data_IF_920015255928
#
_entry.id   IF_920015255928
#
_cell.length_a   1.000
_cell.length_b   1.000
_cell.length_c   1.000
_cell.angle_alpha   90.00
_cell.angle_beta   90.00
_cell.angle_gamma   90.00
#
_symmetry.space_group_name_H-M   'P 1'
#
loop_
_entity.id
_entity.type
_entity.pdbx_description
1 polymer ?
#
# COMPACT_ATOMS: atom_id res chain seq x y z
N UNK A 1 -25.41 -27.52 43.80
CA UNK A 1 -25.92 -27.56 42.69
C UNK A 1 -26.98 -27.16 41.90
N UNK A 2 -26.58 -26.24 41.42
CA UNK A 2 -28.03 -25.50 40.37
C UNK A 2 -27.55 -25.16 39.03
N UNK A 3 -27.74 -26.43 37.95
CA UNK A 3 -27.66 -26.21 36.68
C UNK A 3 -27.78 -25.60 35.88
N UNK A 4 -27.50 -24.38 35.83
CA UNK A 4 -27.92 -23.60 34.59
C UNK A 4 -27.47 -24.71 33.38
N UNK A 5 -28.59 -24.78 32.43
CA UNK A 5 -28.11 -25.22 30.88
C UNK A 5 -27.53 -24.20 30.43
N UNK A 6 -25.94 -24.62 30.37
CA UNK A 6 -25.31 -23.80 29.01
C UNK A 6 -26.59 -24.59 27.76
N UNK A 7 -27.30 -23.58 27.34
CA UNK A 7 -27.96 -23.06 25.87
C UNK A 7 -26.86 -22.46 25.54
N UNK A 8 -25.42 -22.96 25.26
CA UNK A 8 -24.60 -22.46 23.38
C UNK A 8 -25.35 -23.75 22.57
N UNK A 9 -26.47 -23.02 21.88
CA UNK A 9 -26.91 -23.51 20.94
C UNK A 9 -25.88 -22.82 20.02
N UNK A 10 -24.91 -24.04 19.50
CA UNK A 10 -23.90 -24.13 18.50
C UNK A 10 -24.10 -22.97 17.58
N UNK A 11 -23.70 -21.73 17.65
CA UNK A 11 -24.28 -20.58 16.81
C UNK A 11 -24.29 -20.63 15.17
N UNK A 12 -23.04 -21.43 15.12
CA UNK A 12 -22.60 -22.67 13.32
C UNK A 12 -24.03 -23.18 12.94
N UNK A 13 -24.35 -23.82 13.81
CA UNK A 13 -25.88 -24.80 13.49
C UNK A 13 -26.59 -23.87 13.26
N UNK A 14 -27.33 -22.46 13.61
CA UNK A 14 -27.82 -21.43 12.95
C UNK A 14 -27.59 -20.83 11.78
N UNK A 15 -26.59 -20.66 11.26
CA UNK A 15 -25.67 -20.10 9.98
C UNK A 15 -26.50 -19.85 9.02
N UNK A 16 -26.88 -21.12 7.96
CA UNK A 16 -27.87 -21.70 7.38
C UNK A 16 -29.02 -20.53 7.37
N UNK A 17 -29.95 -20.20 8.66
CA UNK A 17 -31.08 -19.71 8.44
C UNK A 17 -31.21 -18.56 8.21
N UNK A 18 -29.79 -18.21 9.36
CA UNK A 18 -29.67 -16.68 9.62
C UNK A 18 -29.54 -16.07 8.16
N UNK A 19 -28.72 -16.91 7.19
CA UNK A 19 -28.11 -15.94 5.94
C UNK A 19 -29.28 -16.31 5.37
N UNK A 20 -30.29 -17.41 5.26
CA UNK A 20 -31.85 -17.41 4.55
C UNK A 20 -32.24 -16.03 4.74
N UNK A 21 -32.73 -15.84 6.13
CA UNK A 21 -33.34 -14.72 6.63
C UNK A 21 -33.09 -13.39 6.22
N UNK A 22 -31.12 -13.04 6.42
CA UNK A 22 -30.62 -12.15 5.69
C UNK A 22 -31.47 -11.75 4.21
N UNK A 23 -31.06 -12.91 3.30
CA UNK A 23 -31.09 -12.87 2.08
C UNK A 23 -32.97 -12.71 1.68
N UNK A 24 -33.67 -13.13 3.03
CA UNK A 24 -35.38 -12.68 2.73
C UNK A 24 -35.42 -11.03 2.58
N UNK A 25 -36.49 -10.56 1.44
CA UNK A 25 -36.87 -9.62 1.06
C UNK A 25 -37.90 -8.32 2.08
N UNK A 26 -38.32 -9.61 2.98
CA UNK A 26 -39.13 -8.97 3.94
C UNK A 26 -39.06 -8.29 5.21
N UNK A 27 -37.06 -8.14 5.49
CA UNK A 27 -37.00 -7.75 6.48
C UNK A 27 -36.57 -6.26 6.26
N UNK A 28 -37.26 -5.31 7.86
CA UNK A 28 -37.27 -4.30 8.20
C UNK A 28 -35.45 -3.15 7.69
N UNK A 29 -35.20 -2.43 8.08
CA UNK A 29 -34.03 -1.53 7.78
C UNK A 29 -33.15 -2.11 9.18
N UNK A 30 -33.80 -2.10 10.00
CA UNK A 30 -33.09 -2.25 11.50
C UNK A 30 -32.92 -3.84 11.82
N UNK A 31 -33.93 -5.09 11.64
CA UNK A 31 -33.80 -6.22 11.43
C UNK A 31 -32.71 -6.86 10.66
N UNK A 32 -32.58 -5.67 9.35
CA UNK A 32 -31.78 -6.29 8.43
C UNK A 32 -30.40 -5.85 8.58
N UNK A 33 -29.95 -4.58 9.14
CA UNK A 33 -28.73 -4.45 9.92
C UNK A 33 -28.44 -4.99 10.99
N UNK A 34 -29.08 -5.80 12.12
CA UNK A 34 -28.45 -6.48 13.41
C UNK A 34 -28.25 -8.09 12.48
N UNK A 35 -29.00 -8.50 11.76
CA UNK A 35 -28.94 -10.32 11.07
C UNK A 35 -27.56 -9.52 10.17
N UNK A 36 -26.90 -8.34 9.62
CA UNK A 36 -26.04 -8.79 8.72
C UNK A 36 -25.23 -8.79 9.69
N UNK A 37 -25.14 -7.68 10.41
CA UNK A 37 -23.72 -7.33 11.31
C UNK A 37 -23.36 -8.84 12.27
N UNK A 38 -24.52 -9.53 12.50
CA UNK A 38 -24.16 -10.84 13.42
C UNK A 38 -23.99 -11.64 12.43
N UNK A 39 -24.41 -12.02 11.04
CA UNK A 39 -24.09 -13.05 10.23
C UNK A 39 -22.55 -12.73 9.91
N UNK A 40 -21.92 -11.46 9.66
CA UNK A 40 -20.61 -10.98 9.15
C UNK A 40 -19.55 -11.31 10.63
N UNK A 41 -19.88 -11.21 11.38
CA UNK A 41 -19.47 -11.74 13.07
C UNK A 41 -19.15 -13.52 13.02
N UNK A 42 -20.15 -13.79 12.76
CA UNK A 42 -20.02 -15.32 12.52
C UNK A 42 -19.20 -15.99 11.80
N UNK A 43 -18.56 -15.25 11.02
CA UNK A 43 -17.41 -16.26 10.04
C UNK A 43 -17.66 -16.70 8.65
N UNK A 44 -16.72 -16.39 7.89
CA UNK A 44 -16.47 -17.07 6.55
C UNK A 44 -17.18 -18.61 6.29
N UNK A 45 -17.20 -19.37 7.02
CA UNK A 45 -18.09 -20.37 6.85
C UNK A 45 -19.20 -20.31 7.05
N UNK A 46 -19.97 -19.25 7.21
CA UNK A 46 -21.34 -18.50 7.32
C UNK A 46 -22.11 -18.96 5.29
N UNK A 47 -20.84 -18.00 4.51
CA UNK A 47 -21.56 -17.09 3.84
C UNK A 47 -20.83 -18.47 2.64
N UNK A 48 -21.81 -18.40 1.50
CA UNK A 48 -21.60 -19.51 0.13
C UNK A 48 -21.48 -17.98 -0.54
N UNK A 49 -20.40 -17.90 -1.89
CA UNK A 49 -20.03 -16.76 -2.30
C UNK A 49 -21.38 -16.26 -2.91
N UNK A 50 -22.20 -16.83 -3.34
CA UNK A 50 -23.36 -16.25 -3.82
C UNK A 50 -24.35 -15.19 -2.67
N UNK A 51 -24.37 -16.08 -1.38
CA UNK A 51 -24.89 -15.22 -0.34
C UNK A 51 -24.21 -14.11 -0.09
N UNK A 52 -23.12 -14.17 -0.04
CA UNK A 52 -21.79 -12.75 0.07
C UNK A 52 -22.47 -12.09 -0.94
N UNK A 53 -22.67 -12.04 -1.77
CA UNK A 53 -22.77 -11.10 -3.26
C UNK A 53 -24.21 -10.61 -2.84
N UNK A 54 -25.04 -11.40 -2.38
CA UNK A 54 -26.57 -10.83 -2.66
C UNK A 54 -27.13 -10.27 -0.92
N UNK A 55 -25.90 -10.36 0.33
CA UNK A 55 -26.18 -9.58 1.10
C UNK A 55 -25.43 -8.21 1.21
N UNK A 56 -24.07 -7.89 -0.07
CA UNK A 56 -23.43 -6.81 -0.48
C UNK A 56 -24.64 -6.18 -1.20
N UNK A 57 -25.40 -6.48 -2.17
CA UNK A 57 -26.33 -6.09 -3.05
C UNK A 57 -27.61 -5.45 -1.73
N UNK A 58 -28.05 -5.88 -1.02
CA UNK A 58 -28.75 -5.24 0.36
C UNK A 58 -28.39 -4.66 0.79
N UNK A 59 -27.46 -4.59 1.70
CA UNK A 59 -26.41 -3.26 2.13
C UNK A 59 -26.53 -2.35 1.33
N UNK A 60 -25.89 -2.33 0.22
CA UNK A 60 -25.98 -1.33 -0.93
C UNK A 60 -26.96 -0.70 -0.94
N UNK A 61 -28.64 -1.20 -1.30
CA UNK A 61 -29.86 -0.73 -1.08
C UNK A 61 -30.33 -0.22 0.00
N UNK A 62 -29.70 -0.88 1.28
CA UNK A 62 -29.78 0.46 2.77
C UNK A 62 -29.07 1.56 2.83
N UNK A 63 -28.14 1.40 1.93
CA UNK A 63 -26.87 2.38 1.97
C UNK A 63 -27.14 3.44 1.23
N UNK A 64 -27.89 3.38 0.23
CA UNK A 64 -28.17 4.74 -0.85
C UNK A 64 -30.16 4.98 -0.59
N UNK A 65 -30.72 4.79 0.27
CA UNK A 65 -31.98 4.74 0.68
C UNK A 65 -31.97 6.04 1.14
N UNK A 66 -31.67 6.65 2.47
CA UNK A 66 -31.40 7.95 3.06
C UNK A 66 -30.14 8.48 2.93
N UNK A 67 -30.47 9.76 1.91
CA UNK A 67 -29.31 10.27 1.41
C UNK A 67 -29.02 11.73 2.37
N UNK A 68 -30.17 11.78 3.17
CA UNK A 68 -30.55 13.55 3.85
C UNK A 68 -30.19 12.76 5.62
N UNK A 69 -29.22 11.75 5.66
CA UNK A 69 -28.84 11.22 6.80
C UNK A 69 -27.36 10.41 6.15
N UNK A 70 -26.35 10.32 7.73
CA UNK A 70 -24.99 9.36 7.57
C UNK A 70 -25.85 7.96 7.05
N UNK A 71 -24.60 7.18 6.88
CA UNK A 71 -25.23 5.75 6.03
C UNK A 71 -24.95 5.09 7.26
N UNK A 72 -25.41 3.80 7.77
CA UNK A 72 -25.38 3.10 9.11
C UNK A 72 -23.78 2.78 8.90
N UNK A 73 -22.95 2.78 9.91
CA UNK A 73 -21.71 2.83 10.05
C UNK A 73 -21.78 1.21 10.67
N UNK A 74 -22.84 0.62 11.36
CA UNK A 74 -22.39 -0.84 11.24
C UNK A 74 -22.71 -1.65 9.97
N UNK A 75 -24.02 -1.18 9.19
CA UNK A 75 -23.54 -1.87 7.74
C UNK A 75 -22.30 -1.47 6.66
N UNK A 76 -21.64 -0.76 7.22
CA UNK A 76 -20.42 -0.21 6.11
C UNK A 76 -19.41 -1.04 7.05
N UNK A 77 -19.43 -0.93 8.52
CA UNK A 77 -18.07 -2.08 9.08
C UNK A 77 -18.60 -3.70 8.62
N UNK A 78 -19.51 -3.66 8.92
CA UNK A 78 -19.85 -5.50 8.12
C UNK A 78 -19.22 -5.85 6.24
N UNK A 79 -19.59 -4.57 5.67
CA UNK A 79 -19.20 -4.61 4.58
C UNK A 79 -17.92 -4.64 4.38
N UNK A 80 -16.99 -3.54 5.22
CA UNK A 80 -15.50 -3.91 4.94
C UNK A 80 -15.11 -5.22 5.24
N UNK A 81 -15.64 -5.77 6.67
CA UNK A 81 -14.82 -6.87 6.71
C UNK A 81 -15.17 -7.93 5.84
N UNK A 82 -16.49 -7.66 5.58
CA UNK A 82 -16.93 -8.80 4.42
C UNK A 82 -15.81 -8.53 3.39
N UNK A 83 -15.54 -7.82 2.43
CA UNK A 83 -14.63 -7.75 1.38
C UNK A 83 -13.81 -8.18 1.82
N UNK A 84 -12.51 -7.44 3.15
CA UNK A 84 -11.23 -8.23 3.19
C UNK A 84 -11.69 -9.83 3.60
N UNK A 85 -12.77 -9.99 4.23
CA UNK A 85 -12.47 -11.96 4.23
C UNK A 85 -12.76 -12.41 3.28
N UNK A 86 -13.12 -11.80 2.17
CA UNK A 86 -13.24 -12.37 0.73
C UNK A 86 -12.41 -12.60 -0.03
N UNK A 87 -11.39 -11.25 -0.48
CA UNK A 87 -9.91 -11.03 -0.75
C UNK A 87 -9.03 -11.93 -0.30
N UNK A 88 -9.02 -11.59 1.47
CA UNK A 88 -8.11 -12.74 1.87
C UNK A 88 -7.82 -14.45 1.41
N UNK A 89 -8.86 -14.50 0.10
CA UNK A 89 -9.28 -16.01 -0.37
C UNK A 89 -8.63 -15.71 -1.72
N UNK A 90 -7.91 -16.50 -2.17
CA UNK A 90 -7.95 -16.16 -3.81
C UNK A 90 -9.24 -16.40 -4.77
N UNK A 91 -9.84 -17.72 -4.37
CA UNK A 91 -11.11 -17.65 -4.84
C UNK A 91 -12.07 -16.35 -4.61
N UNK A 92 -12.29 -16.60 -3.36
CA UNK A 92 -13.08 -15.34 -3.12
C UNK A 92 -12.75 -14.01 -4.19
N UNK A 93 -11.51 -13.43 -3.97
CA UNK A 93 -11.17 -12.40 -5.20
C UNK A 93 -11.63 -12.48 -6.57
N UNK A 94 -11.84 -13.81 -6.63
CA UNK A 94 -11.58 -14.02 -8.36
C UNK A 94 -13.50 -13.93 -8.75
N UNK A 95 -14.10 -14.71 -7.40
CA UNK A 95 -15.61 -14.57 -7.73
C UNK A 95 -15.84 -13.40 -7.78
N UNK A 96 -15.41 -12.36 -6.42
CA UNK A 96 -15.91 -11.15 -6.58
C UNK A 96 -15.68 -9.99 -7.65
N UNK A 97 -14.35 -10.46 -7.96
CA UNK A 97 -14.36 -9.81 -9.56
C UNK A 97 -15.24 -9.97 -10.34
N UNK A 98 -15.78 -10.73 -10.69
CA UNK A 98 -16.99 -11.31 -11.83
C UNK A 98 -18.22 -11.57 -11.40
N UNK A 99 -18.45 -10.63 -9.93
CA UNK A 99 -19.56 -10.27 -9.62
C UNK A 99 -19.54 -9.17 -9.08
N UNK A 100 -20.16 -7.98 -10.13
CA UNK A 100 -19.63 -6.68 -9.97
C UNK A 100 -21.16 -5.89 -9.57
N UNK A 101 -22.20 -6.54 -9.16
CA UNK A 101 -23.57 -5.48 -9.43
C UNK A 101 -23.74 -4.13 -7.94
N UNK A 102 -22.87 -4.97 -7.31
CA UNK A 102 -22.44 -3.98 -5.93
C UNK A 102 -21.63 -3.11 -5.92
N UNK A 103 -20.81 -2.68 -6.74
CA UNK A 103 -20.00 -2.02 -6.75
C UNK A 103 -19.64 -0.66 -7.16
N UNK A 104 -20.50 0.18 -7.82
CA UNK A 104 -20.59 0.91 -8.37
C UNK A 104 -21.75 1.91 -7.18
N UNK A 105 -22.59 1.00 -6.77
CA UNK A 105 -23.71 1.41 -5.12
C UNK A 105 -22.46 1.77 -4.23
N UNK A 106 -21.48 1.13 -4.30
CA UNK A 106 -20.69 0.80 -3.08
C UNK A 106 -19.65 2.59 -3.38
N UNK A 107 -19.30 2.26 -4.58
CA UNK A 107 -18.53 3.69 -5.22
C UNK A 107 -19.24 5.20 -4.67
N UNK A 108 -20.80 4.75 -5.10
CA UNK A 108 -21.36 5.95 -4.80
C UNK A 108 -21.72 6.50 -3.27
N UNK A 109 -21.73 5.47 -2.42
CA UNK A 109 -21.56 5.72 -1.41
C UNK A 109 -19.95 6.49 -0.77
N UNK A 110 -19.00 5.95 -0.96
CA UNK A 110 -17.93 6.22 -0.19
C UNK A 110 -17.74 7.87 -0.98
N UNK A 111 -17.98 7.92 -2.48
CA UNK A 111 -17.87 9.35 -2.94
C UNK A 111 -18.85 10.70 -2.05
N UNK A 112 -20.24 9.92 -1.96
CA UNK A 112 -21.08 10.95 -0.77
C UNK A 112 -20.45 11.10 0.37
N UNK A 113 -19.68 10.06 0.98
CA UNK A 113 -19.51 10.36 2.39
C UNK A 113 -17.86 11.13 2.59
N UNK A 114 -16.93 10.90 1.35
CA UNK A 114 -15.63 11.89 1.23
C UNK A 114 -15.99 12.91 0.57
N UNK A 115 -16.90 13.53 -0.38
CA UNK A 115 -17.28 14.54 -0.37
C UNK A 115 -18.26 15.67 0.72
N UNK A 116 -18.79 14.96 1.76
CA UNK A 116 -19.07 15.56 3.00
C UNK A 116 -18.76 16.14 3.61
N UNK A 117 -18.66 17.59 4.20
CA UNK A 117 -18.15 18.46 4.84
C UNK A 117 -18.43 17.94 6.70
N UNK A 118 -17.20 18.10 7.27
CA UNK A 118 -17.04 17.53 8.78
C UNK A 118 -17.75 16.28 9.18
N UNK A 119 -17.32 15.56 7.93
CA UNK A 119 -17.50 13.81 8.55
C UNK A 119 -16.45 13.28 9.53
N UNK A 120 -17.04 12.51 10.56
CA UNK A 120 -16.33 12.17 11.84
C UNK A 120 -15.27 11.00 11.02
N UNK A 121 -13.90 11.12 11.98
CA UNK A 121 -12.53 10.20 11.46
C UNK A 121 -13.13 8.38 11.72
N UNK A 122 -13.57 8.32 12.10
CA UNK A 122 -14.54 6.94 11.86
C UNK A 122 -15.05 6.83 10.46
N UNK A 123 -15.86 7.29 10.02
CA UNK A 123 -15.94 7.40 8.80
C UNK A 123 -14.91 7.80 7.80
N UNK A 124 -14.24 8.23 8.12
CA UNK A 124 -13.25 8.15 6.79
C UNK A 124 -12.32 7.35 7.11
N UNK A 125 -11.74 6.62 8.11
CA UNK A 125 -10.92 5.41 8.38
C UNK A 125 -11.84 4.30 7.52
N UNK A 126 -13.19 4.24 7.59
CA UNK A 126 -13.66 3.21 6.92
C UNK A 126 -13.67 3.43 5.74
N UNK A 127 -13.72 4.36 4.65
CA UNK A 127 -13.96 5.16 3.58
C UNK A 127 -12.54 4.58 2.72
N UNK A 128 -11.39 4.69 3.36
CA UNK A 128 -10.36 4.64 3.09
C UNK A 128 -9.76 3.33 3.00
N UNK A 129 -10.09 2.47 4.16
CA UNK A 129 -9.73 0.95 3.95
C UNK A 129 -10.76 0.41 3.17
N UNK A 130 -12.01 0.46 2.69
CA UNK A 130 -12.90 0.12 1.60
C UNK A 130 -12.06 0.55 0.41
N UNK A 131 -12.21 1.36 0.21
CA UNK A 131 -11.42 2.25 -1.38
C UNK A 131 -10.12 1.30 -1.22
N UNK A 132 -9.22 1.32 -0.60
CA UNK A 132 -7.75 0.32 -0.69
C UNK A 132 -8.08 -1.31 -1.15
N UNK A 133 -9.34 -1.62 -0.30
CA UNK A 133 -9.72 -3.08 -0.67
C UNK A 133 -10.41 -3.09 -1.78
N UNK A 134 -11.33 -2.18 -2.42
CA UNK A 134 -12.05 -2.15 -3.75
C UNK A 134 -10.67 -1.91 -4.54
N UNK A 135 -9.49 -1.02 -5.01
CA UNK A 135 -8.83 -0.88 -5.67
C UNK A 135 -7.96 -1.88 -5.87
N UNK A 136 -7.40 -2.69 -4.77
CA UNK A 136 -6.54 -3.90 -5.12
C UNK A 136 -7.73 -5.56 -5.46
N UNK A 137 -8.58 -5.05 -5.46
CA UNK A 137 -9.72 -5.89 -6.16
C UNK A 137 -10.39 -6.07 -7.87
N UNK A 138 -10.14 -4.53 -8.10
CA UNK A 138 -11.01 -4.11 -9.36
C UNK A 138 -9.79 -3.32 -10.09
N UNK A 139 -8.70 -2.59 -9.48
CA UNK A 139 -8.27 -1.78 -9.58
C UNK A 139 -9.11 -0.53 -10.41
N UNK A 140 -8.71 -0.24 -11.96
CA UNK A 140 -9.05 1.04 -12.48
C UNK A 140 -10.64 0.69 -12.69
N UNK A 141 -10.82 -0.30 -13.26
CA UNK A 141 -12.30 -1.05 -13.15
C UNK A 141 -13.16 -0.58 -12.06
N UNK A 142 -12.77 -0.29 -11.22
CA UNK A 142 -13.65 0.16 -10.03
C UNK A 142 -14.35 1.17 -11.04
N UNK A 143 -13.26 2.52 -11.19
CA UNK A 143 -13.94 3.83 -11.57
C UNK A 143 -14.75 3.25 -12.82
N UNK A 144 -15.82 4.83 -13.09
CA UNK A 144 -16.24 4.70 -14.53
C UNK A 144 -15.21 6.05 -15.10
N UNK A 145 -14.74 5.52 -16.44
CA UNK A 145 -13.97 6.36 -17.90
C UNK A 145 -14.69 7.67 -17.66
N UNK A 146 -13.68 8.66 -17.37
CA UNK A 146 -14.01 10.19 -17.15
C UNK A 146 -14.34 10.65 -15.60
N UNK A 147 -14.50 9.71 -14.68
CA UNK A 147 -14.84 10.19 -13.32
C UNK A 147 -13.97 10.81 -12.82
N UNK A 148 -14.22 11.93 -11.85
CA UNK A 148 -13.01 12.88 -11.49
C UNK A 148 -12.65 12.47 -9.70
N UNK A 149 -13.66 11.38 -9.72
CA UNK A 149 -13.06 10.42 -8.64
C UNK A 149 -12.20 10.26 -8.41
N UNK A 150 -11.17 9.06 -8.57
CA UNK A 150 -10.10 8.99 -8.14
C UNK A 150 -8.93 10.08 -8.55
N UNK A 151 -9.19 11.61 -8.90
CA UNK A 151 -8.28 12.55 -8.55
C UNK A 151 -8.25 12.90 -7.16
N UNK A 152 -9.77 13.37 -7.27
CA UNK A 152 -9.89 13.30 -5.32
C UNK A 152 -9.81 12.38 -4.42
N UNK A 153 -9.91 10.98 -4.75
CA UNK A 153 -9.18 9.89 -3.82
C UNK A 153 -7.54 10.00 -3.58
N UNK A 154 -7.21 10.60 -4.96
CA UNK A 154 -6.07 10.32 -4.73
C UNK A 154 -5.27 11.67 -3.54
N UNK A 155 -5.58 13.03 -3.63
CA UNK A 155 -5.62 14.19 -3.06
C UNK A 155 -5.85 13.93 -1.79
N UNK A 156 -7.17 13.54 -1.44
CA UNK A 156 -7.76 13.09 0.04
C UNK A 156 -6.20 11.81 0.28
N UNK A 157 -6.17 11.19 0.07
CA UNK A 157 -5.14 10.31 0.60
C UNK A 157 -3.61 10.77 0.54
N UNK A 158 -3.38 11.94 -0.11
CA UNK A 158 -2.12 12.74 0.31
C UNK A 158 -2.66 13.72 1.63
N UNK A 159 -3.61 14.18 1.50
CA UNK A 159 -3.72 15.54 2.72
C UNK A 159 -4.05 14.10 4.15
N UNK A 160 -4.50 13.17 3.95
CA UNK A 160 -4.68 11.74 4.94
C UNK A 160 -3.49 11.10 5.60
N UNK A 161 -2.36 11.28 4.48
CA UNK A 161 -0.92 10.80 4.97
C UNK A 161 -0.31 11.67 5.72
N UNK A 162 -0.39 13.28 5.93
CA UNK A 162 0.01 14.32 6.47
C UNK A 162 -0.23 14.41 7.72
N UNK A 163 -1.98 13.78 7.88
CA UNK A 163 -2.62 13.78 9.17
C UNK A 163 -2.50 12.46 10.23
N UNK A 164 -1.94 11.54 9.18
CA UNK A 164 -1.31 10.39 10.16
C UNK A 164 -0.21 9.93 10.47
N UNK A 165 0.75 10.61 9.83
CA UNK A 165 2.31 10.88 10.40
C UNK A 165 2.74 12.27 11.41
N UNK A 166 1.80 13.06 12.06
CA UNK A 166 1.70 14.07 12.29
C UNK A 166 2.91 13.60 13.32
N UNK A 167 2.86 12.79 14.37
CA UNK A 167 3.56 12.20 15.63
C UNK A 167 4.66 11.33 15.25
N UNK A 168 5.99 11.12 14.98
CA UNK A 168 6.80 9.97 14.96
C UNK A 168 6.80 8.95 15.88
N UNK A 169 6.20 8.51 17.12
CA UNK A 169 5.96 7.68 17.76
C UNK A 169 4.84 7.39 18.33
N UNK A 170 3.65 8.08 17.46
CA UNK A 170 2.49 7.44 17.90
C UNK A 170 1.53 7.03 16.77
N UNK A 171 2.54 7.14 15.45
CA UNK A 171 1.79 6.83 14.30
C UNK A 171 1.06 5.58 13.77
N UNK A 172 -0.26 5.80 13.93
CA UNK A 172 -1.35 4.31 14.01
C UNK A 172 -0.89 3.81 12.28
N UNK A 173 -0.07 2.18 12.56
CA UNK A 173 0.54 1.83 11.55
C UNK A 173 -1.10 1.29 10.42
N UNK A 174 -2.12 0.82 11.28
CA UNK A 174 -3.35 0.66 10.18
C UNK A 174 -4.13 1.40 9.83
N UNK A 175 -4.52 2.80 10.01
CA UNK A 175 -4.55 3.94 9.61
C UNK A 175 -3.94 4.20 8.75
N UNK A 176 -2.67 4.06 8.44
CA UNK A 176 -1.74 4.52 7.58
C UNK A 176 -1.81 3.09 5.90
N UNK A 177 -1.93 2.42 6.58
CA UNK A 177 -2.27 0.86 5.45
C UNK A 177 -2.70 1.71 4.34
N UNK A 178 -3.71 1.58 4.65
CA UNK A 178 -4.84 1.93 3.39
C UNK A 178 -4.68 3.50 2.84
N UNK A 179 -4.12 4.25 3.16
CA UNK A 179 -3.80 5.47 2.92
C UNK A 179 -2.14 5.00 1.90
N UNK A 180 -1.44 4.37 2.14
CA UNK A 180 -0.55 4.30 1.25
C UNK A 180 -0.84 2.98 0.45
N UNK A 181 -1.61 2.31 0.51
CA UNK A 181 -1.91 1.10 -0.48
C UNK A 181 -2.77 1.93 -1.77
N UNK A 182 -3.83 3.44 -1.57
CA UNK A 182 -4.06 4.14 -2.37
C UNK A 182 -3.48 4.75 -3.33
N UNK A 183 -2.09 5.34 -2.46
CA UNK A 183 -1.08 6.18 -3.02
C UNK A 183 -0.21 5.21 -3.81
N UNK A 184 0.10 3.93 -3.39
CA UNK A 184 0.43 2.97 -4.36
C UNK A 184 -0.14 2.60 -5.33
N UNK A 185 -1.14 2.37 -5.66
CA UNK A 185 -2.60 1.90 -6.34
C UNK A 185 -2.26 3.32 -7.71
N UNK A 186 -1.72 4.24 -7.06
CA UNK A 186 -1.82 5.49 -8.24
C UNK A 186 -1.02 5.80 -8.87
N UNK A 187 0.02 5.54 -7.66
CA UNK A 187 1.66 5.64 -8.78
C UNK A 187 1.72 4.35 -9.76
N UNK A 188 1.35 3.46 -9.35
CA UNK A 188 1.22 2.56 -10.56
C UNK A 188 0.16 2.91 -11.88
N UNK A 189 -0.58 3.22 -11.39
CA UNK A 189 -2.05 3.37 -12.53
C UNK A 189 -1.68 4.69 -13.27
N UNK A 190 -0.92 5.52 -13.04
CA UNK A 190 -0.61 6.75 -14.04
C UNK A 190 0.39 6.36 -14.87
N UNK A 191 0.99 5.20 -15.19
CA UNK A 191 1.38 3.92 -16.48
C UNK A 191 0.69 3.64 -17.03
N UNK A 192 -1.22 3.22 -16.95
CA UNK A 192 -1.88 3.11 -17.47
C UNK A 192 -2.68 4.00 -18.84
N UNK A 193 -1.92 3.92 -19.70
CA UNK A 193 -2.12 5.49 -20.40
C UNK A 193 -3.75 5.37 -21.03
N UNK A 194 -4.87 4.51 -20.75
CA UNK A 194 -5.90 4.61 -21.65
C UNK A 194 -7.06 5.29 -20.40
N UNK A 195 -7.00 4.89 -19.07
CA UNK A 195 -8.03 5.21 -18.56
C UNK A 195 -7.90 6.54 -18.21
N UNK A 196 -6.67 7.47 -17.40
CA UNK A 196 -7.28 8.75 -17.18
C UNK A 196 -6.88 9.55 -18.38
N UNK A 197 -7.46 11.42 -18.54
CA UNK A 197 -7.33 11.66 -19.10
C UNK A 197 -5.59 12.30 -18.96
N UNK A 198 -5.03 12.47 -19.87
CA UNK A 198 -3.71 13.75 -19.56
C UNK A 198 -3.39 14.89 -18.40
N UNK A 199 -4.84 15.56 -18.36
CA UNK A 199 -5.26 16.15 -17.45
C UNK A 199 -5.32 16.11 -16.07
N UNK A 200 -6.19 14.60 -15.85
CA UNK A 200 -6.19 14.16 -14.40
C UNK A 200 -5.06 13.44 -14.24
N UNK A 201 -4.27 12.53 -14.86
CA UNK A 201 -2.87 12.09 -14.49
C UNK A 201 -2.39 13.21 -13.96
N UNK A 202 -1.96 14.41 -14.62
CA UNK A 202 -1.32 15.43 -14.49
C UNK A 202 -1.53 16.04 -12.82
N UNK A 203 -2.89 16.04 -12.45
CA UNK A 203 -3.26 16.04 -11.43
C UNK A 203 -2.62 15.47 -10.27
N UNK A 204 -2.98 13.98 -10.50
CA UNK A 204 -2.54 13.28 -9.58
C UNK A 204 -1.58 12.72 -9.14
N UNK A 205 -0.57 12.92 -10.10
CA UNK A 205 1.26 13.05 -10.05
C UNK A 205 1.40 14.14 -9.26
N UNK A 206 0.83 15.40 -9.30
CA UNK A 206 1.03 16.60 -8.04
C UNK A 206 0.95 15.98 -6.97
N UNK A 207 -0.29 15.44 -7.31
CA UNK A 207 -0.59 14.96 -5.24
C UNK A 207 0.16 14.19 -4.92
N UNK A 208 0.48 12.80 -5.63
CA UNK A 208 1.67 11.54 -5.16
C UNK A 208 3.14 12.25 -5.60
N UNK A 209 3.20 13.83 -5.92
CA UNK A 209 4.56 14.58 -6.01
C UNK A 209 4.32 15.07 -4.30
N UNK A 210 3.51 16.09 -4.11
CA UNK A 210 3.44 16.40 -2.54
C UNK A 210 3.68 15.69 -1.33
N UNK A 211 2.89 14.01 -1.92
CA UNK A 211 2.64 13.48 -0.85
C UNK A 211 4.79 12.71 -0.39
N UNK A 212 5.09 12.45 -1.32
CA UNK A 212 6.33 11.98 -1.59
C UNK A 212 7.53 13.18 -1.44
N UNK A 213 7.43 14.21 -1.11
CA UNK A 213 7.94 15.07 -0.88
C UNK A 213 8.13 15.59 0.66
N UNK A 214 7.11 15.31 0.86
CA UNK A 214 6.49 15.86 2.01
C UNK A 214 7.39 14.15 3.02
N UNK A 215 7.12 13.28 2.98
CA UNK A 215 8.04 11.77 3.30
C UNK A 215 9.40 11.90 3.34
N UNK A 216 9.59 12.35 1.99
CA UNK A 216 11.29 12.76 2.12
C UNK A 216 11.54 13.27 3.33
N UNK A 217 10.95 14.84 3.01
CA UNK A 217 11.33 15.81 4.30
C UNK A 217 10.75 15.43 5.58
N UNK A 218 10.27 14.63 6.00
CA UNK A 218 9.73 14.45 7.19
C UNK A 218 10.49 12.84 7.93
N UNK A 219 10.95 12.25 6.91
CA UNK A 219 11.70 11.36 7.31
C UNK A 219 13.09 12.09 7.59
N UNK A 220 13.62 12.80 6.78
CA UNK A 220 15.43 13.62 6.75
C UNK A 220 14.58 14.45 7.97
N UNK A 221 13.59 15.26 8.93
CA UNK A 221 13.96 15.54 10.16
C UNK A 221 13.60 14.70 10.94
N UNK A 222 12.90 13.71 10.82
CA UNK A 222 13.10 12.45 12.12
C UNK A 222 14.10 12.16 12.71
N UNK A 223 14.97 11.96 11.36
CA UNK A 223 16.33 11.30 11.24
C UNK A 223 17.39 12.44 11.51
N UNK A 224 17.19 13.58 11.26
CA UNK A 224 17.95 15.10 12.23
C UNK A 224 17.88 14.99 13.41
N UNK A 225 16.32 15.29 13.98
CA UNK A 225 15.79 15.21 15.10
C UNK A 225 16.37 13.75 16.42
N UNK A 226 16.68 12.66 15.61
CA UNK A 226 16.97 11.63 16.41
C UNK A 226 15.56 10.99 17.12
N UNK A 227 14.37 11.49 16.07
CA UNK A 227 12.55 10.86 16.50
C UNK A 227 13.31 8.93 16.02
N UNK A 228 12.41 8.85 16.87
CA UNK A 228 12.34 6.95 16.46
C UNK A 228 11.01 6.75 15.67
N UNK A 229 11.05 7.21 14.26
CA UNK A 229 9.56 6.00 13.48
C UNK A 229 10.16 4.57 13.76
N UNK A 230 8.42 3.76 14.19
CA UNK A 230 8.96 2.53 14.11
C UNK A 230 8.94 1.62 13.06
N UNK A 231 9.73 0.67 13.03
CA UNK A 231 10.38 -0.45 11.62
C UNK A 231 8.78 -0.53 10.88
N UNK A 232 8.13 -1.01 11.14
CA UNK A 232 6.36 -1.37 10.35
C UNK A 232 6.29 0.10 9.63
N UNK A 233 6.33 1.14 9.92
CA UNK A 233 6.11 2.36 8.98
C UNK A 233 7.20 2.61 8.07
N UNK A 234 8.31 2.62 9.27
CA UNK A 234 9.33 3.07 7.93
C UNK A 234 9.43 2.40 6.55
N UNK A 235 8.74 0.93 6.74
CA UNK A 235 9.01 -0.36 5.75
C UNK A 235 7.63 0.18 4.88
N UNK A 236 6.77 0.66 5.23
CA UNK A 236 5.86 1.58 4.41
C UNK A 236 5.97 2.43 3.55
N UNK A 237 7.10 3.50 4.14
CA UNK A 237 7.10 4.93 3.53
C UNK A 237 8.43 4.51 2.69
N UNK A 238 9.12 3.51 3.00
CA UNK A 238 10.52 3.20 2.01
C UNK A 238 9.64 2.31 0.91
N UNK A 239 8.37 1.53 0.75
CA UNK A 239 7.86 0.71 -0.47
C UNK A 239 7.45 2.22 -1.06
N UNK A 240 6.61 2.77 -0.42
CA UNK A 240 5.90 3.98 -1.36
C UNK A 240 6.82 4.63 -2.29
N UNK A 241 8.19 4.91 -1.64
CA UNK A 241 9.06 6.03 -1.57
C UNK A 241 9.38 5.33 -3.10
N UNK A 242 10.13 4.19 -3.14
CA UNK A 242 10.81 3.45 -3.95
C UNK A 242 10.08 2.90 -5.17
N UNK A 243 8.79 2.39 -4.73
CA UNK A 243 7.57 2.28 -6.31
C UNK A 243 7.55 3.80 -6.69
N UNK A 244 7.58 5.19 -6.16
CA UNK A 244 6.88 6.29 -6.78
C UNK A 244 8.38 6.42 -7.63
N UNK A 245 9.79 6.01 -6.93
CA UNK A 245 11.05 6.31 -7.48
C UNK A 245 10.98 5.48 -8.76
N UNK A 246 10.98 4.21 -9.01
CA UNK A 246 10.95 3.38 -9.50
C UNK A 246 9.71 3.98 -11.50
N UNK A 247 9.04 4.96 -11.43
CA UNK A 247 8.55 5.06 -12.81
C UNK A 247 9.26 6.61 -12.98
N UNK A 248 9.90 6.95 -12.37
CA UNK A 248 10.84 8.47 -12.89
C UNK A 248 10.56 9.17 -11.58
N UNK A 249 9.59 9.28 -10.73
CA UNK A 249 9.42 10.35 -9.99
C UNK A 249 10.40 11.29 -9.30
N UNK A 250 11.22 10.45 -9.23
CA UNK A 250 12.86 11.87 -8.80
C UNK A 250 12.83 12.94 -9.67
N UNK A 251 12.49 12.98 -11.09
CA UNK A 251 12.65 14.25 -11.85
C UNK A 251 11.43 15.33 -11.59
N UNK A 252 10.69 14.73 -10.81
CA UNK A 252 9.40 15.72 -10.08
C UNK A 252 10.04 16.48 -8.65
N UNK A 253 11.16 15.81 -7.97
CA UNK A 253 11.63 15.94 -6.65
C UNK A 253 12.32 17.23 -7.00
N UNK A 254 12.15 17.85 -5.82
CA UNK A 254 13.85 18.87 -5.24
C UNK A 254 14.70 17.93 -4.47
N UNK A 255 16.28 18.31 -5.04
CA UNK A 255 17.26 17.15 -4.33
C UNK A 255 17.68 17.95 -3.22
N UNK A 256 16.68 19.28 -2.60
CA UNK A 256 17.30 19.73 -1.30
C UNK A 256 16.66 18.68 -0.31
N UNK A 257 15.32 18.65 -1.26
CA UNK A 257 13.89 17.98 -0.08
C UNK A 257 14.57 16.29 0.19
N UNK A 258 15.01 15.68 -1.12
CA UNK A 258 15.82 14.30 -0.98
C UNK A 258 16.66 14.04 -0.58
N UNK A 259 17.96 14.43 -0.52
CA UNK A 259 19.14 14.00 -0.53
C UNK A 259 19.32 13.62 1.18
N UNK A 260 18.69 14.89 2.38
CA UNK A 260 18.92 14.11 3.94
C UNK A 260 18.30 13.22 3.93
N UNK A 261 17.45 12.28 3.29
CA UNK A 261 16.64 11.27 3.59
C UNK A 261 17.24 9.87 2.93
N UNK A 262 18.25 9.91 1.87
CA UNK A 262 18.50 9.23 1.36
C UNK A 262 19.85 8.12 2.39
N UNK A 263 20.75 8.36 3.22
CA UNK A 263 20.63 7.93 4.56
C UNK A 263 19.84 7.11 5.05
N UNK A 264 18.89 7.53 6.00
CA UNK A 264 17.61 7.04 6.41
C UNK A 264 17.12 6.06 5.48
N UNK A 265 17.00 5.83 4.42
CA UNK A 265 16.42 4.69 3.40
C UNK A 265 17.26 3.65 3.50
N UNK A 266 18.31 3.86 2.94
CA UNK A 266 19.52 3.24 2.78
C UNK A 266 19.91 1.93 4.17
N UNK A 267 19.68 2.99 5.21
CA UNK A 267 20.14 2.01 6.21
C UNK A 267 18.35 1.28 6.54
N UNK A 268 17.56 1.39 5.63
CA UNK A 268 16.10 0.31 6.01
C UNK A 268 16.59 -0.51 4.86
N UNK A 269 17.50 -0.27 4.00
CA UNK A 269 17.74 -1.18 2.98
C UNK A 269 18.89 -2.06 2.93
N UNK A 270 20.01 -1.46 4.25
CA UNK A 270 20.44 -2.50 4.71
C UNK A 270 19.94 -3.70 5.69
N UNK A 271 19.08 -3.20 6.50
CA UNK A 271 18.19 -4.26 7.40
C UNK A 271 17.59 -5.24 6.74
N UNK A 272 17.24 -5.01 5.63
CA UNK A 272 16.53 -6.10 4.60
C UNK A 272 17.60 -6.97 4.14
N UNK A 273 18.79 -6.63 3.48
CA UNK A 273 20.34 -7.17 3.48
C UNK A 273 20.69 -7.64 4.45
N UNK A 274 20.48 -7.82 5.98
CA UNK A 274 20.95 -8.69 7.11
C UNK A 274 19.23 -9.50 7.31
N UNK A 275 18.42 -9.39 6.81
CA UNK A 275 17.65 -10.20 6.97
C UNK A 275 17.40 -11.04 5.58
N UNK A 276 18.39 -11.13 4.78
CA UNK A 276 18.44 -11.93 3.64
C UNK A 276 17.32 -11.66 2.76
N UNK A 277 16.58 -10.62 2.95
CA UNK A 277 15.32 -9.97 1.85
C UNK A 277 15.83 -9.27 0.67
N UNK A 278 16.36 -9.95 -0.51
CA UNK A 278 17.16 -9.18 -1.25
C UNK A 278 15.80 -8.30 -2.15
N UNK A 279 14.93 -8.60 -2.08
CA UNK A 279 13.77 -7.78 -3.25
C UNK A 279 13.52 -7.00 -2.09
N UNK A 280 13.43 -6.56 -1.39
CA UNK A 280 13.35 -5.24 -0.40
C UNK A 280 14.01 -4.85 -0.41
N UNK A 281 15.37 -4.96 -0.57
CA UNK A 281 16.82 -3.99 -0.81
C UNK A 281 16.69 -3.59 -1.91
N UNK A 282 16.79 -4.54 -3.19
CA UNK A 282 16.80 -3.93 -4.09
C UNK A 282 15.86 -2.74 -4.38
N UNK A 283 14.84 -2.65 -4.06
CA UNK A 283 13.95 -1.79 -4.17
C UNK A 283 14.57 -0.38 -4.51
N UNK A 284 15.73 0.12 -3.07
CA UNK A 284 16.44 1.18 -3.07
C UNK A 284 17.46 0.59 -4.31
N UNK A 285 18.32 0.03 -4.09
CA UNK A 285 19.14 -0.34 -5.09
C UNK A 285 19.33 0.28 -6.19
N UNK A 286 18.29 0.05 -7.00
CA UNK A 286 17.36 0.29 -8.12
C UNK A 286 17.65 2.18 -8.77
N UNK A 287 17.29 2.36 -7.42
CA UNK A 287 16.85 3.60 -7.56
C UNK A 287 18.16 4.57 -7.91
N UNK A 288 19.31 3.95 -7.46
CA UNK A 288 20.56 4.82 -6.82
C UNK A 288 21.13 5.44 -8.00
N UNK A 289 21.10 5.51 -9.20
CA UNK A 289 21.20 6.13 -10.08
C UNK A 289 20.54 7.55 -10.66
N UNK A 290 19.03 7.75 -10.02
CA UNK A 290 18.55 8.22 -9.94
C UNK A 290 18.71 10.18 -9.57
N UNK A 291 19.40 9.79 -7.95
CA UNK A 291 19.80 10.57 -7.15
C UNK A 291 20.91 11.85 -7.26
N UNK A 292 21.14 12.96 -7.70
CA UNK A 292 22.58 13.82 -8.06
C UNK A 292 23.50 13.44 -6.91
N UNK A 293 23.10 13.77 -5.77
CA UNK A 293 24.39 13.04 -4.69
C UNK A 293 24.32 11.71 -4.02
N UNK A 294 24.93 11.39 -3.57
CA UNK A 294 24.79 9.72 -2.82
C UNK A 294 25.90 9.57 -1.73
N UNK A 295 25.61 9.39 -0.34
CA UNK A 295 26.05 9.20 0.68
C UNK A 295 27.31 8.32 0.28
N UNK A 296 28.69 8.70 1.08
CA UNK A 296 29.72 7.73 1.03
C UNK A 296 29.77 6.99 1.15
N UNK A 297 29.31 6.20 1.66
CA UNK A 297 28.81 4.64 2.62
C UNK A 297 27.78 3.65 1.56
N UNK A 298 27.31 4.34 0.30
CA UNK A 298 26.33 3.77 -1.12
C UNK A 298 27.32 2.81 -1.84
N UNK A 299 28.86 2.41 -1.96
CA UNK A 299 29.51 1.70 -2.25
C UNK A 299 29.78 0.64 -1.25
N UNK A 300 29.98 0.88 -0.20
CA UNK A 300 29.87 -0.36 0.70
C UNK A 300 28.80 -1.12 0.90
N UNK A 301 27.44 -0.12 0.48
CA UNK A 301 26.08 -0.84 0.67
C UNK A 301 25.60 -1.55 -0.42
N UNK A 302 26.48 -1.41 -1.50
CA UNK A 302 26.23 -2.54 -2.95
C UNK A 302 27.22 -3.42 -2.71
N UNK A 303 28.45 -3.21 -2.27
CA UNK A 303 29.08 -4.32 -1.69
C UNK A 303 28.39 -5.75 -0.89
N UNK A 304 27.40 -4.90 0.21
CA UNK A 304 26.87 -6.28 1.11
C UNK A 304 25.93 -6.45 0.22
N UNK A 305 25.27 -5.85 -0.46
CA UNK A 305 24.30 -6.59 -1.68
C UNK A 305 24.66 -7.68 -2.44
N UNK A 306 26.05 -7.65 -2.87
CA UNK A 306 26.85 -8.98 -3.45
C UNK A 306 27.21 -9.77 -2.55
N UNK A 307 27.51 -9.29 -1.03
CA UNK A 307 28.31 -10.11 -0.16
C UNK A 307 27.20 -11.59 -0.21
N UNK A 308 26.48 -10.81 -0.34
CA UNK A 308 25.03 -12.65 0.27
C UNK A 308 24.41 -13.23 -0.32
N UNK A 309 25.00 -14.46 0.24
CA UNK A 309 24.39 -15.84 -0.86
C UNK A 309 23.02 -16.25 -0.84
N UNK A 310 22.19 -15.69 -1.21
CA UNK A 310 20.57 -16.47 -0.74
C UNK A 310 20.66 -17.35 -1.45
N UNK A 311 20.45 -18.59 -0.60
CA UNK A 311 19.89 -20.04 -1.63
C UNK A 311 19.40 -20.02 -2.46
N UNK A 312 18.44 -19.01 -2.69
CA UNK A 312 17.48 -19.25 -4.02
C UNK A 312 17.35 -17.85 -4.44
N UNK A 313 18.78 -17.40 -5.08
CA UNK A 313 18.73 -15.98 -5.76
C UNK A 313 19.88 -16.59 -7.15
N UNK A 314 19.79 -16.07 -8.07
CA UNK A 314 20.91 -16.61 -9.15
C UNK A 314 21.35 -15.10 -9.31
N UNK A 315 22.63 -15.61 -8.63
CA UNK A 315 24.17 -14.74 -8.72
C UNK A 315 24.01 -14.11 -10.30
N UNK A 316 23.97 -14.70 -11.25
CA UNK A 316 24.30 -14.01 -12.41
C UNK A 316 23.38 -13.02 -13.03
N UNK A 317 21.68 -12.80 -12.35
CA UNK A 317 20.59 -11.97 -12.82
C UNK A 317 21.15 -10.49 -11.46
N UNK A 318 21.57 -10.86 -10.40
CA UNK A 318 22.25 -9.69 -9.46
C UNK A 318 23.28 -8.96 -9.38
N UNK A 319 24.34 -10.09 -9.82
CA UNK A 319 25.34 -9.08 -10.53
C UNK A 319 25.25 -8.59 -12.30
N UNK A 320 24.61 -9.07 -12.78
CA UNK A 320 24.22 -8.44 -14.26
C UNK A 320 23.32 -6.83 -13.81
N UNK A 321 22.52 -7.10 -12.73
CA UNK A 321 21.71 -5.70 -12.30
C UNK A 321 22.65 -5.22 -11.33
N UNK A 322 23.28 -5.15 -10.70
CA UNK A 322 24.64 -4.51 -9.79
C UNK A 322 25.09 -3.52 -10.87
N UNK A 323 26.12 -4.89 -12.24
CA UNK A 323 26.98 -4.09 -13.13
C UNK A 323 26.49 -3.01 -13.92
N UNK A 324 24.64 -3.10 -14.30
CA UNK A 324 24.26 -1.98 -14.76
C UNK A 324 23.77 -0.76 -14.01
N UNK A 325 24.23 -0.75 -12.81
CA UNK A 325 23.76 0.46 -11.28
C UNK A 325 24.79 0.88 -12.07
N UNK A 326 26.27 0.43 -11.66
CA UNK A 326 27.57 0.82 -11.49
C UNK A 326 27.70 1.71 -12.96
N UNK A 327 27.70 0.75 -14.02
CA UNK A 327 27.79 1.61 -15.27
C UNK A 327 26.93 3.26 -15.01
N UNK A 328 25.88 3.24 -14.91
CA UNK A 328 24.88 4.20 -14.87
C UNK A 328 25.69 5.33 -13.88
N UNK A 329 26.46 4.90 -12.64
CA UNK A 329 27.11 5.70 -11.62
C UNK A 329 28.43 6.23 -12.29
N UNK A 330 29.18 5.23 -13.58
CA UNK A 330 30.26 5.42 -13.74
C UNK A 330 30.53 7.67 -14.02
N UNK A 331 31.32 7.49 -13.35
CA UNK A 331 32.37 8.92 -13.65
C UNK A 331 32.23 9.93 -12.07
N UNK A 332 30.92 9.28 -11.17
CA UNK A 332 30.47 10.05 -10.14
C UNK A 332 32.07 9.19 -9.10
N UNK A 333 32.01 10.21 -8.67
CA UNK A 333 32.83 10.22 -6.89
C UNK A 333 32.61 10.71 -5.61
N UNK A 334 31.50 10.85 -5.59
CA UNK A 334 30.43 11.51 -4.39
C UNK A 334 30.08 10.30 -3.62
N UNK A 335 30.23 8.99 -4.29
CA UNK A 335 29.40 7.77 -3.34
C UNK A 335 30.99 6.81 -2.98
N UNK A 336 31.62 6.61 -2.31
CA UNK A 336 32.69 5.81 -2.08
C UNK A 336 33.60 7.04 -1.78
N UNK A 337 34.61 6.13 -0.50
CA UNK A 337 35.75 5.95 -0.14
C UNK A 337 36.67 5.15 -0.45
N UNK A 338 38.16 5.55 -0.16
CA UNK A 338 39.46 4.74 -1.11
C UNK A 338 38.96 3.26 -0.11
N UNK A 339 38.85 3.06 1.14
CA UNK A 339 38.26 1.86 1.69
C UNK A 339 37.58 1.13 0.78
N UNK A 340 36.39 1.72 0.46
CA UNK A 340 35.02 1.20 0.24
C UNK A 340 35.75 0.45 -1.31
N UNK A 341 36.72 1.63 -2.20
CA UNK A 341 37.50 0.91 -3.95
C UNK A 341 37.77 0.11 -3.11
N UNK A 342 38.79 -0.50 -2.19
CA UNK A 342 39.55 -1.71 -2.55
C UNK A 342 38.76 -2.84 -1.90
N UNK A 343 37.94 -2.44 -1.00
CA UNK A 343 37.15 -3.96 -1.09
C UNK A 343 36.03 -4.04 -2.37
N UNK A 344 36.03 -3.26 -3.05
CA UNK A 344 35.32 -3.38 -3.95
C UNK A 344 35.81 -4.49 -5.30
N UNK A 345 37.19 -4.23 -5.21
CA UNK A 345 37.96 -4.78 -6.23
C UNK A 345 38.49 -5.96 -5.81
N UNK A 346 38.66 -6.15 -4.52
CA UNK A 346 39.16 -7.37 -3.87
C UNK A 346 37.75 -8.37 -4.22
N UNK A 347 36.69 -7.77 -3.77
CA UNK A 347 35.21 -9.08 -4.26
C UNK A 347 34.92 -9.15 -5.41
N UNK A 348 35.04 -8.12 -7.02
CA UNK A 348 35.12 -8.36 -7.85
C UNK A 348 36.24 -9.67 -8.17
N UNK A 349 37.72 -9.48 -7.79
CA UNK A 349 38.87 -10.80 -8.17
C UNK A 349 38.05 -12.07 -7.45
N UNK A 350 37.37 -12.41 -6.37
CA UNK A 350 37.23 -13.69 -5.82
C UNK A 350 35.62 -13.91 -6.61
N UNK A 351 35.20 -13.22 -7.12
CA UNK A 351 34.24 -13.54 -7.47
C UNK A 351 34.56 -14.28 -9.24
N UNK A 352 35.44 -13.57 -9.38
CA UNK A 352 35.78 -13.93 -11.06
C UNK A 352 34.86 -13.24 -12.23
N UNK A 353 34.39 -12.27 -12.02
CA UNK A 353 33.49 -11.18 -12.76
C UNK A 353 34.31 -9.95 -13.67
N UNK A 354 34.97 -10.35 -14.66
CA UNK A 354 36.14 -9.25 -15.00
C UNK A 354 35.12 -7.78 -15.33
N UNK A 355 33.81 -7.79 -15.74
CA UNK A 355 33.14 -6.42 -15.59
C UNK A 355 32.78 -5.71 -14.72
N UNK A 356 32.65 -6.49 -13.78
CA UNK A 356 32.70 -5.59 -12.21
C UNK A 356 33.59 -5.27 -12.17
N UNK A 357 35.02 -6.20 -12.33
CA UNK A 357 36.29 -5.64 -12.09
C UNK A 357 36.62 -4.84 -12.60
N UNK A 358 36.74 -4.56 -13.99
CA UNK A 358 36.57 -2.83 -14.88
C UNK A 358 35.85 -2.04 -13.90
N UNK A 359 34.66 -2.08 -13.79
CA UNK A 359 33.97 -1.00 -12.90
C UNK A 359 34.30 -0.47 -12.01
N UNK A 360 34.57 -1.48 -11.43
CA UNK A 360 34.93 -0.88 -9.80
C UNK A 360 36.90 -0.37 -9.66
N UNK A 361 37.39 -0.58 -10.68
CA UNK A 361 38.83 -0.01 -11.38
C UNK A 361 38.41 1.38 -11.86
N UNK A 362 37.62 2.02 -12.47
CA UNK A 362 37.03 3.12 -12.49
C UNK A 362 36.51 4.25 -11.99
N UNK A 363 36.20 3.77 -10.97
CA UNK A 363 35.26 4.69 -9.66
C UNK A 363 36.35 5.07 -9.48
#
# INVERSE_FOLDING_TARGET
MINTPEDDVDLKDMQPQLIYNLNNEQLNDEEFEKLFVCCVKLGVNAFSLDDAVSSLNQAMKLLLRKTDQFPSKDILHGVQELIERLTSNPRGALYLSSNTSWTGDLLTVIKRLLQTFKISEEYITLCFEISAAMLILFGTKWFKTGDVFPVLLCSLASGQLRMVVEEPDSINALKLIPVISILEFFIDAVDETDFFSDEDATKMSYHIKDACTFLFEYIAECHKQQQTISEDVMVMFYKLLCTFLSIGGMEMLSQDSVTPAIEPMMNVAQSFIMQENMTLAGLFLYNLPAFKSLPQNTLSFILNYLQLKPADYDKTTIFAQVSSILEQLSGRKDFCTDNSKQEAIKLAAEVGDHKLSEQFAAL
#
